data_IF_140394242753
#
_entry.id   IF_140394242753
#
_cell.length_a   1.000
_cell.length_b   1.000
_cell.length_c   1.000
_cell.angle_alpha   90.00
_cell.angle_beta   90.00
_cell.angle_gamma   90.00
#
_symmetry.space_group_name_H-M   'P 1'
#
loop_
_entity.id
_entity.type
_entity.pdbx_description
1 polymer ?
#
# COMPACT_ATOMS: atom_id res chain seq x y z
N UNK A 1 -18.90 14.66 -19.76
CA UNK A 1 -19.15 14.02 -19.17
C UNK A 1 -20.31 13.16 -18.35
N UNK A 2 -20.16 11.93 -18.55
CA UNK A 2 -21.57 11.19 -17.90
C UNK A 2 -21.45 11.97 -16.29
N UNK A 3 -22.90 11.59 -16.13
CA UNK A 3 -22.96 12.37 -14.83
C UNK A 3 -22.38 11.35 -13.87
N UNK A 4 -22.84 9.53 -14.11
CA UNK A 4 -22.02 8.96 -12.98
C UNK A 4 -20.43 8.51 -12.83
N UNK A 5 -19.83 9.33 -14.01
CA UNK A 5 -18.57 9.32 -14.08
C UNK A 5 -17.93 10.87 -12.79
N UNK A 6 -18.99 11.97 -13.35
CA UNK A 6 -18.64 13.28 -12.61
C UNK A 6 -19.25 12.81 -11.14
N UNK A 7 -19.96 12.35 -10.41
CA UNK A 7 -20.33 11.81 -9.39
C UNK A 7 -19.46 11.07 -9.08
N UNK A 8 -19.00 10.14 -9.00
CA UNK A 8 -17.62 9.18 -8.84
C UNK A 8 -16.02 10.09 -8.57
N UNK A 9 -16.38 10.61 -9.31
CA UNK A 9 -15.09 11.47 -9.57
C UNK A 9 -15.20 12.68 -8.44
N UNK A 10 -16.17 13.38 -8.26
CA UNK A 10 -16.53 14.53 -7.61
C UNK A 10 -17.14 14.14 -5.91
N UNK A 11 -17.96 13.38 -5.52
CA UNK A 11 -18.74 12.79 -4.12
C UNK A 11 -17.83 11.78 -4.16
N UNK A 12 -16.88 10.58 -4.33
CA UNK A 12 -16.19 9.52 -3.90
C UNK A 12 -14.76 10.12 -4.13
N UNK A 13 -13.86 10.29 -5.02
CA UNK A 13 -12.54 10.32 -5.70
C UNK A 13 -11.85 10.88 -4.76
N UNK A 14 -12.36 12.49 -4.93
CA UNK A 14 -11.62 13.59 -4.51
C UNK A 14 -11.90 13.61 -3.32
N UNK A 15 -13.07 13.44 -2.54
CA UNK A 15 -13.09 13.56 -0.95
C UNK A 15 -11.99 13.20 -0.28
N UNK A 16 -12.00 11.11 -1.28
CA UNK A 16 -10.91 10.69 -0.36
C UNK A 16 -9.64 11.06 -0.79
N UNK A 17 -8.40 11.69 -1.51
CA UNK A 17 -8.16 12.15 -2.20
C UNK A 17 -7.57 13.52 -1.20
N UNK A 18 -8.30 14.48 -0.99
CA UNK A 18 -8.21 15.36 0.00
C UNK A 18 -8.24 14.86 1.56
N UNK A 19 -8.88 13.92 2.18
CA UNK A 19 -8.86 13.42 3.18
C UNK A 19 -7.33 12.82 3.74
N UNK A 20 -6.60 12.09 2.47
CA UNK A 20 -5.29 11.75 2.80
C UNK A 20 -4.23 12.49 2.59
N UNK A 21 -4.40 13.43 1.43
CA UNK A 21 -3.78 14.26 2.11
C UNK A 21 -3.48 15.35 3.17
N UNK A 22 -4.97 15.18 3.59
CA UNK A 22 -4.55 16.33 5.00
C UNK A 22 -4.14 15.21 6.28
N UNK A 23 -3.95 13.75 5.65
CA UNK A 23 -3.41 12.78 6.85
C UNK A 23 -2.44 12.86 6.87
N UNK A 24 -1.75 13.83 5.72
CA UNK A 24 0.03 13.45 5.77
C UNK A 24 0.42 12.85 4.89
N UNK A 25 -0.38 12.23 3.54
CA UNK A 25 0.18 11.76 2.00
C UNK A 25 0.27 12.66 1.58
N UNK A 26 1.31 12.57 0.41
CA UNK A 26 1.78 13.48 -0.44
C UNK A 26 1.34 13.10 -1.80
N UNK A 27 1.02 13.97 -2.33
CA UNK A 27 -0.35 13.93 -3.89
C UNK A 27 1.13 13.96 -4.72
N UNK A 28 1.21 12.88 -5.65
CA UNK A 28 1.95 13.04 -6.85
C UNK A 28 1.07 12.64 -7.90
N UNK A 29 1.13 13.41 -8.83
CA UNK A 29 0.76 13.46 -10.44
C UNK A 29 0.95 12.25 -11.35
N UNK A 30 -0.59 11.66 -11.75
CA UNK A 30 0.16 10.05 -12.42
C UNK A 30 0.81 10.86 -13.84
N UNK A 31 0.84 11.74 -13.99
CA UNK A 31 2.33 12.09 -15.28
C UNK A 31 3.67 12.10 -14.55
N UNK A 32 3.64 12.38 -13.14
CA UNK A 32 5.24 12.30 -12.15
C UNK A 32 5.56 10.80 -11.71
N UNK A 33 4.56 10.06 -11.92
CA UNK A 33 4.84 9.03 -11.67
C UNK A 33 4.89 7.83 -12.65
N UNK A 34 4.21 8.22 -13.78
CA UNK A 34 4.71 7.98 -14.96
C UNK A 34 6.52 8.18 -15.62
N UNK A 35 6.79 9.18 -15.20
CA UNK A 35 7.96 9.18 -15.59
C UNK A 35 8.85 8.45 -14.44
N UNK A 36 8.42 8.34 -13.58
CA UNK A 36 9.37 7.54 -12.64
C UNK A 36 9.66 6.11 -12.95
N UNK A 37 8.37 5.85 -13.31
CA UNK A 37 8.42 4.27 -13.81
C UNK A 37 8.99 3.93 -14.94
N UNK A 38 9.08 4.65 -15.95
CA UNK A 38 9.76 4.40 -17.11
C UNK A 38 8.71 3.53 -18.13
N UNK A 39 7.65 2.81 -17.82
CA UNK A 39 6.73 2.15 -17.85
C UNK A 39 5.44 1.79 -17.71
N UNK A 40 4.54 2.05 -18.31
CA UNK A 40 2.77 1.82 -17.68
C UNK A 40 3.09 -0.05 -16.94
N UNK A 41 3.98 -0.92 -17.52
CA UNK A 41 3.98 -1.76 -17.10
C UNK A 41 4.78 -2.31 -15.44
N UNK A 42 5.30 -0.95 -15.55
CA UNK A 42 5.71 -0.89 -14.29
C UNK A 42 5.43 -0.05 -13.10
N UNK A 43 5.20 -0.31 -11.50
CA UNK A 43 4.47 0.21 -10.39
C UNK A 43 5.40 0.56 -9.60
N UNK A 44 6.59 0.29 -9.23
CA UNK A 44 7.45 0.94 -8.21
C UNK A 44 7.75 2.40 -8.72
N UNK A 45 7.66 3.60 -8.17
CA UNK A 45 8.66 4.48 -8.24
C UNK A 45 9.99 4.86 -7.80
N UNK A 46 10.62 4.58 -8.92
CA UNK A 46 12.07 4.01 -9.04
C UNK A 46 12.55 4.96 -7.87
N UNK A 47 13.06 6.44 -8.30
CA UNK A 47 13.43 7.56 -7.51
C UNK A 47 13.29 7.60 -6.25
N UNK A 48 11.84 7.53 -6.08
CA UNK A 48 11.61 7.65 -4.76
C UNK A 48 12.18 6.73 -3.62
N UNK A 49 12.27 5.39 -4.28
CA UNK A 49 12.28 4.17 -3.81
C UNK A 49 13.70 4.12 -3.63
N UNK A 50 14.78 4.47 -4.40
CA UNK A 50 15.83 4.73 -5.12
C UNK A 50 16.66 5.55 -3.54
N UNK A 51 15.99 6.86 -3.22
CA UNK A 51 16.47 7.81 -2.99
C UNK A 51 16.31 7.72 -1.36
N UNK A 52 14.92 6.41 -1.15
CA UNK A 52 14.58 5.82 0.30
C UNK A 52 15.74 5.11 0.89
N UNK A 53 15.84 3.86 -0.14
CA UNK A 53 16.82 3.19 -0.05
C UNK A 53 18.65 3.77 0.60
N UNK A 54 18.81 4.63 -0.36
CA UNK A 54 20.36 4.95 0.46
C UNK A 54 19.45 5.89 1.86
N UNK A 55 18.67 6.42 1.94
CA UNK A 55 18.50 7.14 3.65
C UNK A 55 18.07 6.66 4.05
N UNK A 56 17.73 5.40 4.23
CA UNK A 56 17.38 4.52 5.60
C UNK A 56 18.21 3.66 5.80
N UNK A 57 18.95 3.03 4.92
CA UNK A 57 19.89 1.89 5.20
C UNK A 57 21.38 2.33 5.11
N UNK A 58 21.73 1.87 5.93
CA UNK A 58 23.49 1.96 6.67
C UNK A 58 24.00 1.21 7.05
N UNK A 59 25.32 0.53 7.12
CA UNK A 59 25.75 -0.70 7.88
C UNK A 59 26.90 -0.65 8.65
N UNK A 60 27.65 -0.70 10.03
CA UNK A 60 28.44 -0.57 10.37
C UNK A 60 29.48 -1.29 10.57
N UNK A 61 30.82 -1.12 10.23
CA UNK A 61 31.83 -1.92 9.69
C UNK A 61 33.22 -1.36 10.73
N UNK A 62 33.83 -2.00 11.76
CA UNK A 62 34.50 -1.05 12.35
C UNK A 62 34.67 -0.54 13.02
N UNK A 63 33.73 0.03 13.08
CA UNK A 63 33.08 1.27 14.09
C UNK A 63 32.80 2.60 13.31
N UNK A 64 33.04 2.36 11.99
CA UNK A 64 32.43 2.99 10.76
C UNK A 64 31.42 2.78 10.34
N UNK A 65 30.12 4.22 9.86
CA UNK A 65 29.22 3.64 9.76
C UNK A 65 29.32 4.18 8.19
N UNK A 66 28.79 3.22 6.82
CA UNK A 66 29.10 3.43 6.09
C UNK A 66 27.37 3.25 5.14
N UNK A 67 27.73 3.44 3.52
CA UNK A 67 26.55 3.78 2.66
C UNK A 67 26.84 2.17 1.80
N UNK A 68 25.40 1.81 1.46
CA UNK A 68 25.32 0.87 0.27
C UNK A 68 25.74 0.94 -0.59
N UNK A 69 26.71 0.28 -1.53
CA UNK A 69 27.01 0.43 -2.85
C UNK A 69 25.80 1.31 -3.84
N UNK A 70 26.04 1.61 -4.69
CA UNK A 70 25.27 2.11 -5.48
C UNK A 70 24.55 0.46 -6.22
N UNK A 71 25.12 -0.30 -6.53
CA UNK A 71 25.18 -1.54 -7.28
C UNK A 71 23.94 -2.29 -6.45
N UNK A 72 24.04 -2.33 -5.15
CA UNK A 72 23.30 -2.98 -3.96
C UNK A 72 22.19 -2.56 -4.30
N UNK A 73 21.82 -0.85 -4.32
CA UNK A 73 21.03 -0.52 -4.32
C UNK A 73 19.55 -0.96 -5.35
N UNK A 74 20.81 -0.72 -6.74
CA UNK A 74 19.75 -1.21 -7.38
C UNK A 74 19.41 -2.38 -7.86
N UNK A 75 20.48 -3.31 -7.53
CA UNK A 75 20.26 -4.96 -7.30
C UNK A 75 19.03 -5.25 -6.17
N UNK A 76 18.71 -4.63 -5.24
CA UNK A 76 17.39 -3.99 -4.18
C UNK A 76 16.13 -3.89 -4.62
N UNK A 77 16.26 -2.97 -5.71
CA UNK A 77 14.83 -2.74 -6.24
C UNK A 77 14.63 -3.66 -7.37
N UNK A 78 15.13 -4.26 -8.11
CA UNK A 78 14.98 -5.44 -8.92
C UNK A 78 14.57 -6.47 -8.31
N UNK A 79 15.54 -7.14 -7.35
CA UNK A 79 15.28 -7.97 -6.34
C UNK A 79 13.94 -7.94 -5.82
N UNK A 80 13.33 -6.54 -5.29
CA UNK A 80 11.86 -6.27 -5.27
C UNK A 80 11.10 -6.72 -6.03
N UNK A 81 10.98 -6.05 -7.18
CA UNK A 81 10.45 -6.53 -8.95
C UNK A 81 10.32 -7.86 -9.22
N UNK A 82 10.32 -8.68 -7.76
CA UNK A 82 9.64 -10.13 -8.39
C UNK A 82 9.05 -10.44 -9.36
N UNK A 83 9.32 -11.60 -10.51
CA UNK A 83 8.30 -11.82 -11.66
C UNK A 83 7.25 -12.56 -10.85
N UNK A 84 6.34 -12.18 -11.71
CA UNK A 84 4.55 -13.60 -11.20
C UNK A 84 4.76 -15.06 -11.51
N UNK A 85 5.90 -15.73 -11.52
CA UNK A 85 6.14 -17.30 -12.21
C UNK A 85 5.71 -18.16 -11.03
N UNK A 86 5.58 -17.62 -9.87
CA UNK A 86 4.52 -18.60 -8.79
C UNK A 86 3.12 -18.28 -8.72
N UNK A 87 2.84 -17.06 -9.46
CA UNK A 87 1.43 -16.53 -9.59
C UNK A 87 1.29 -15.95 -8.26
N UNK A 88 0.82 -15.03 -8.04
CA UNK A 88 -0.27 -13.42 -7.61
C UNK A 88 0.49 -13.39 -5.96
N UNK A 89 -0.19 -14.74 -5.62
CA UNK A 89 -0.39 -14.88 -3.85
C UNK A 89 1.31 -15.15 -3.33
N UNK A 90 1.81 -16.51 -4.08
CA UNK A 90 3.31 -16.47 -3.78
C UNK A 90 4.04 -15.67 -4.04
N UNK A 91 3.63 -14.37 -5.16
CA UNK A 91 4.94 -13.52 -5.23
C UNK A 91 4.80 -12.43 -4.33
N UNK A 92 3.13 -12.12 -3.63
CA UNK A 92 3.06 -11.56 -2.86
C UNK A 92 3.57 -11.65 -1.20
N UNK A 93 3.42 -13.09 -0.73
CA UNK A 93 4.32 -13.37 -0.11
C UNK A 93 5.54 -13.06 -0.13
N UNK A 94 6.49 -13.47 -1.12
CA UNK A 94 8.28 -13.03 -0.83
C UNK A 94 7.92 -11.35 -1.09
N UNK A 95 7.48 -10.81 -1.67
CA UNK A 95 7.35 -9.21 -1.42
C UNK A 95 7.03 -8.84 0.07
N UNK A 96 5.83 -9.65 0.89
CA UNK A 96 5.40 -9.39 2.02
C UNK A 96 6.94 -9.23 3.15
N UNK A 97 7.77 -10.15 2.69
CA UNK A 97 8.62 -10.74 3.56
C UNK A 97 9.53 -9.84 3.75
N UNK A 98 9.81 -9.77 2.42
CA UNK A 98 10.91 -8.47 2.29
C UNK A 98 10.44 -7.46 2.77
N UNK A 99 9.49 -7.11 2.62
CA UNK A 99 8.79 -5.15 3.20
C UNK A 99 8.92 -5.75 4.84
N UNK A 100 8.96 -6.97 5.30
CA UNK A 100 8.98 -6.79 6.69
C UNK A 100 10.55 -7.09 7.55
N UNK A 101 11.60 -8.12 6.83
CA UNK A 101 12.65 -8.14 7.29
C UNK A 101 13.95 -7.66 6.30
N UNK A 102 13.60 -7.16 5.09
CA UNK A 102 14.80 -6.13 4.43
C UNK A 102 15.02 -7.78 3.71
N UNK A 103 16.61 -7.23 3.29
CA UNK A 103 17.32 -8.63 2.32
C UNK A 103 18.81 -8.07 2.70
N UNK A 104 19.30 -9.08 2.90
CA UNK A 104 20.78 -9.28 2.70
C UNK A 104 22.10 -9.22 1.50
N UNK A 105 22.28 -7.85 1.52
CA UNK A 105 23.16 -7.81 0.18
C UNK A 105 24.99 -7.55 1.01
N UNK A 106 26.11 -8.37 0.18
CA UNK A 106 27.39 -8.29 -0.01
C UNK A 106 27.73 -7.04 0.20
N UNK A 107 28.74 -6.48 0.99
CA UNK A 107 29.30 -5.26 1.02
C UNK A 107 30.90 -5.19 0.58
N UNK A 108 31.79 -4.86 -0.04
CA UNK A 108 33.17 -5.23 0.07
C UNK A 108 33.70 -4.47 1.73
N UNK A 109 34.35 -5.03 2.14
CA UNK A 109 34.86 -3.78 3.55
C UNK A 109 36.73 -3.80 3.33
N UNK A 110 36.93 -3.31 4.54
CA UNK A 110 38.34 -3.37 4.57
C UNK A 110 39.30 -4.86 4.22
N UNK A 111 40.15 -4.29 3.31
CA UNK A 111 40.88 -5.68 3.11
C UNK A 111 40.50 -6.35 2.27
N UNK A 112 39.55 -5.56 1.31
CA UNK A 112 38.77 -6.75 0.43
C UNK A 112 38.06 -7.78 0.54
N UNK A 113 37.27 -8.04 1.96
CA UNK A 113 36.70 -9.29 2.03
C UNK A 113 35.05 -8.46 1.86
N UNK A 114 34.30 -9.50 1.91
CA UNK A 114 32.66 -9.48 1.42
C UNK A 114 32.01 -9.88 2.64
N UNK A 115 31.68 -8.90 3.83
CA UNK A 115 30.17 -9.30 4.58
C UNK A 115 28.77 -8.79 4.21
N UNK A 116 28.17 -9.41 4.38
CA UNK A 116 26.76 -8.89 4.40
C UNK A 116 25.65 -8.57 5.40
N UNK A 117 24.98 -7.33 5.00
CA UNK A 117 24.48 -6.81 5.48
C UNK A 117 22.96 -6.59 5.22
N UNK A 118 22.30 -6.24 6.50
CA UNK A 118 20.71 -6.37 5.51
C UNK A 118 20.21 -5.05 5.82
N UNK A 119 18.80 -4.82 4.32
CA UNK A 119 18.87 -3.42 3.85
C UNK A 119 17.18 -3.48 4.18
N UNK A 120 16.73 -2.36 4.66
CA UNK A 120 15.15 -2.89 4.98
C UNK A 120 14.39 -1.77 3.38
N UNK A 121 13.28 -2.25 3.41
CA UNK A 121 12.68 -1.62 2.15
C UNK A 121 11.51 -0.60 3.10
N UNK A 122 11.59 -0.85 4.34
CA UNK A 122 10.62 0.22 5.34
C UNK A 122 11.21 0.14 6.79
N UNK A 123 10.81 1.31 7.14
CA UNK A 123 11.28 1.62 8.73
C UNK A 123 10.32 1.37 9.68
N UNK A 124 10.33 0.17 9.84
CA UNK A 124 9.26 -0.34 10.55
C UNK A 124 9.79 -0.04 12.02
N UNK A 125 10.68 0.28 12.66
CA UNK A 125 11.02 1.31 13.79
C UNK A 125 11.08 2.49 14.28
N UNK A 126 11.54 3.10 13.07
CA UNK A 126 10.99 4.53 13.47
C UNK A 126 10.63 4.81 11.88
N UNK A 127 9.23 4.65 12.05
CA UNK A 127 7.88 4.83 11.50
C UNK A 127 7.79 6.20 10.51
N UNK A 128 8.24 7.46 11.35
CA UNK A 128 8.15 8.76 10.69
C UNK A 128 9.63 8.28 9.53
N UNK A 129 10.04 7.57 9.20
CA UNK A 129 11.31 8.33 8.41
C UNK A 129 10.50 7.40 6.78
N UNK A 130 9.94 7.19 6.75
CA UNK A 130 9.21 6.49 5.77
C UNK A 130 8.07 7.55 4.71
N UNK A 131 8.05 7.65 3.47
CA UNK A 131 7.76 8.23 2.80
C UNK A 131 6.42 7.84 2.59
N UNK A 132 5.10 8.61 2.34
CA UNK A 132 4.12 7.87 2.26
C UNK A 132 3.34 9.22 0.97
N UNK A 133 2.98 8.05 0.17
CA UNK A 133 2.23 8.91 -1.15
C UNK A 133 1.12 8.73 -1.59
N UNK A 134 0.23 9.59 -2.53
CA UNK A 134 -1.05 8.70 -3.02
C UNK A 134 -1.09 9.69 -4.39
N UNK A 135 -1.57 8.81 -5.23
CA UNK A 135 -2.02 9.52 -6.69
C UNK A 135 -3.05 8.72 -6.81
N UNK A 136 -3.54 9.23 -8.14
CA UNK A 136 -5.55 9.17 -8.47
C UNK A 136 -5.00 8.52 -10.07
N UNK A 137 -5.77 7.61 -10.24
CA UNK A 137 -5.81 7.82 -11.89
C UNK A 137 -4.68 6.91 -12.61
N UNK A 138 -4.23 5.95 -11.26
CA UNK A 138 -2.97 5.62 -11.49
C UNK A 138 -2.86 4.39 -13.03
N UNK A 139 -2.05 4.76 -14.17
CA UNK A 139 -2.88 3.78 -15.39
C UNK A 139 -1.59 2.39 -15.02
N UNK A 140 -2.05 1.59 -15.30
CA UNK A 140 -0.96 0.20 -15.58
C UNK A 140 -1.59 -0.52 -16.50
N UNK A 141 -0.87 -0.76 -17.41
CA UNK A 141 -0.61 -1.73 -18.86
C UNK A 141 -0.58 -3.50 -18.51
N UNK A 142 -0.70 -4.46 -18.99
CA UNK A 142 -1.14 -6.05 -18.79
C UNK A 142 0.21 -6.04 -19.38
N UNK A 143 0.97 -7.53 -19.03
CA UNK A 143 2.33 -7.88 -19.39
C UNK A 143 2.25 -8.01 -21.24
N UNK A 144 0.96 -8.54 -21.94
CA UNK A 144 1.01 -8.57 -23.20
C UNK A 144 0.18 -7.23 -24.18
N UNK A 145 -0.24 -6.15 -23.26
CA UNK A 145 -0.45 -4.99 -23.54
C UNK A 145 -2.34 -4.74 -24.09
N UNK A 146 -2.55 -6.17 -23.97
CA UNK A 146 -3.99 -6.42 -24.52
C UNK A 146 -5.11 -5.66 -23.22
N UNK A 147 -4.87 -5.38 -21.94
CA UNK A 147 -5.50 -4.95 -21.51
C UNK A 147 -5.28 -3.77 -20.11
N UNK A 148 -5.42 -2.40 -20.01
CA UNK A 148 -5.08 -1.81 -19.22
C UNK A 148 -5.95 -1.44 -17.95
N UNK A 149 -5.74 -0.86 -17.12
CA UNK A 149 -6.37 -0.80 -15.94
C UNK A 149 -5.77 0.16 -15.05
N UNK A 150 -6.81 1.55 -14.85
CA UNK A 150 -6.34 2.87 -13.85
C UNK A 150 -7.08 2.80 -12.66
N UNK A 151 -6.92 2.03 -11.47
CA UNK A 151 -6.99 2.46 -10.51
C UNK A 151 -7.30 3.50 -10.01
N UNK A 152 -8.64 4.40 -9.22
CA UNK A 152 -8.69 4.95 -9.07
C UNK A 152 -8.06 5.73 -8.36
N UNK A 153 -7.11 4.79 -6.73
CA UNK A 153 -6.18 5.68 -5.88
C UNK A 153 -5.20 4.60 -5.66
N UNK A 154 -4.38 4.69 -5.32
CA UNK A 154 -2.83 4.09 -5.50
C UNK A 154 -2.21 4.75 -4.26
N UNK A 155 -1.88 4.19 -2.93
CA UNK A 155 -1.09 4.63 -1.87
C UNK A 155 0.20 4.22 -1.63
N UNK A 156 1.30 4.70 -1.04
CA UNK A 156 3.02 4.41 -1.54
C UNK A 156 3.15 4.53 -0.15
N UNK A 157 3.94 3.51 0.38
CA UNK A 157 5.23 3.64 1.10
C UNK A 157 6.36 3.68 0.41
N UNK A 158 7.50 4.80 0.57
CA UNK A 158 9.04 4.65 0.01
C UNK A 158 8.81 4.12 -1.39
N UNK A 159 7.84 4.86 -2.32
CA UNK A 159 7.05 4.65 -3.74
C UNK A 159 7.11 3.36 -3.96
N UNK A 160 7.13 2.10 -2.93
CA UNK A 160 6.09 0.79 -3.08
C UNK A 160 4.54 0.77 -3.08
N UNK A 161 3.80 0.61 -3.95
CA UNK A 161 2.21 0.10 -3.63
C UNK A 161 2.41 -0.25 -2.65
N UNK A 162 1.29 -0.05 -1.79
CA UNK A 162 1.05 -1.03 -0.57
C UNK A 162 -0.28 -0.64 -0.34
N UNK A 163 -1.45 0.27 -0.77
CA UNK A 163 -2.76 -0.04 -0.94
C UNK A 163 -3.37 0.59 -2.28
N UNK A 164 -4.48 -0.04 -2.92
CA UNK A 164 -5.52 0.32 -3.71
C UNK A 164 -7.15 0.46 -3.33
N UNK A 165 -7.61 1.51 -3.69
CA UNK A 165 -8.55 2.04 -3.52
C UNK A 165 -9.45 2.39 -5.17
N UNK A 166 -10.63 1.48 -4.86
CA UNK A 166 -12.04 1.78 -6.12
C UNK A 166 -12.81 2.40 -5.87
N UNK A 167 -13.13 3.46 -6.22
CA UNK A 167 -14.60 4.24 -5.91
C UNK A 167 -15.54 3.96 -7.04
N UNK A 168 -16.88 4.35 -6.47
CA UNK A 168 -17.89 4.06 -7.08
C UNK A 168 -18.78 5.30 -7.10
N UNK A 169 -19.97 5.82 -7.97
CA UNK A 169 -20.42 7.18 -7.95
C UNK A 169 -21.77 6.53 -6.52
N UNK A 170 -22.41 7.43 -5.61
CA UNK A 170 -22.85 7.10 -4.39
C UNK A 170 -24.27 6.16 -4.70
N UNK A 171 -24.57 6.25 -5.55
CA UNK A 171 -25.86 5.36 -6.25
C UNK A 171 -25.47 4.00 -7.15
N UNK A 172 -24.35 3.99 -7.32
CA UNK A 172 -23.52 2.87 -7.15
C UNK A 172 -23.13 1.82 -6.58
N UNK A 173 -23.66 0.19 -6.48
CA UNK A 173 -23.22 -0.07 -5.37
C UNK A 173 -21.32 -0.71 -5.26
N UNK A 174 -20.90 -0.66 -4.61
CA UNK A 174 -19.52 -1.00 -3.73
C UNK A 174 -19.35 -2.44 -3.89
N UNK A 175 -19.81 -3.16 -4.54
CA UNK A 175 -19.60 -4.91 -4.85
C UNK A 175 -19.05 -4.29 -6.37
N UNK A 176 -19.43 -3.48 -7.36
CA UNK A 176 -19.30 -3.45 -8.42
C UNK A 176 -17.54 -2.82 -8.17
N UNK A 177 -17.36 -1.84 -7.36
CA UNK A 177 -16.05 -1.98 -6.89
C UNK A 177 -15.04 -2.97 -6.68
N UNK A 178 -15.61 -4.46 -5.63
CA UNK A 178 -15.23 -5.34 -5.38
C UNK A 178 -14.55 -6.15 -6.47
N UNK A 179 -16.01 -5.99 -7.78
CA UNK A 179 -15.88 -7.05 -9.06
C UNK A 179 -14.25 -6.58 -9.62
N UNK A 180 -14.34 -5.10 -10.40
CA UNK A 180 -13.31 -4.88 -10.19
C UNK A 180 -11.95 -4.58 -10.17
N UNK A 181 -11.71 -4.85 -8.69
CA UNK A 181 -10.58 -5.30 -7.79
C UNK A 181 -10.59 -6.71 -8.19
N UNK A 182 -11.09 -7.34 -7.84
CA UNK A 182 -10.66 -8.61 -8.08
C UNK A 182 -10.61 -8.87 -9.72
N UNK A 183 -11.09 -8.53 -10.73
CA UNK A 183 -10.98 -8.48 -12.06
C UNK A 183 -9.59 -8.04 -12.19
N UNK A 184 -8.82 -6.95 -11.82
CA UNK A 184 -7.86 -6.59 -11.90
C UNK A 184 -6.50 -7.29 -11.82
N UNK A 185 -6.68 -8.22 -10.55
CA UNK A 185 -5.98 -9.03 -9.80
C UNK A 185 -5.92 -10.75 -10.92
N UNK A 186 -6.35 -10.60 -11.64
CA UNK A 186 -5.98 -11.50 -12.85
C UNK A 186 -5.15 -11.62 -13.66
N UNK A 187 -4.41 -12.90 -14.25
CA UNK A 187 -3.26 -13.11 -14.60
C UNK A 187 -3.26 -11.67 -16.01
N UNK A 188 -4.23 -11.99 -16.40
CA UNK A 188 -4.25 -11.30 -17.77
C UNK A 188 -4.44 -9.26 -17.83
N UNK A 189 -4.62 -9.23 -16.70
CA UNK A 189 -5.25 -7.58 -16.25
C UNK A 189 -3.39 -7.09 -15.97
N UNK A 190 -3.38 -6.37 -14.32
CA UNK A 190 -2.11 -5.27 -14.13
C UNK A 190 -1.90 -6.33 -12.36
N UNK A 191 -1.97 -7.90 -12.17
CA UNK A 191 -1.31 -8.35 -11.09
C UNK A 191 -0.32 -8.10 -10.82
N UNK A 192 0.80 -6.98 -11.51
CA UNK A 192 1.83 -6.70 -11.08
C UNK A 192 1.90 -5.15 -9.75
N UNK A 193 0.80 -4.72 -10.45
CA UNK A 193 0.57 -4.13 -9.05
C UNK A 193 0.17 -4.53 -7.84
N UNK A 194 -0.66 -5.95 -8.07
CA UNK A 194 -1.47 -6.13 -6.54
C UNK A 194 -0.42 -7.28 -6.05
N UNK A 195 0.72 -7.58 -6.29
CA UNK A 195 1.82 -8.40 -5.65
C UNK A 195 2.49 -7.60 -4.59
N UNK A 196 2.30 -6.05 -4.61
CA UNK A 196 2.61 -5.23 -3.57
C UNK A 196 1.73 -5.09 -2.08
N UNK A 197 0.36 -4.84 -2.69
CA UNK A 197 -0.61 -3.84 -2.40
C UNK A 197 -1.31 -4.84 -0.94
N UNK A 198 -0.69 -4.62 0.07
CA UNK A 198 -1.23 -5.14 1.73
C UNK A 198 -3.06 -5.17 2.16
N UNK A 199 -3.65 -4.05 1.30
CA UNK A 199 -4.62 -3.48 1.50
C UNK A 199 -5.60 -3.18 0.03
N UNK A 200 -7.01 -3.74 0.09
CA UNK A 200 -7.51 -3.09 -1.36
C UNK A 200 -8.98 -2.68 -0.38
N UNK A 201 -9.28 -1.81 -1.03
CA UNK A 201 -10.22 -1.17 -0.68
C UNK A 201 -11.51 -0.53 -1.82
N UNK A 202 -12.51 -1.21 -1.52
CA UNK A 202 -13.98 -0.36 -2.84
C UNK A 202 -15.10 0.00 -2.13
N UNK A 203 -15.14 1.38 -2.72
CA UNK A 203 -15.80 2.64 -1.93
C UNK A 203 -17.26 3.06 -3.00
N UNK A 204 -17.74 3.63 -2.70
CA UNK A 204 -19.09 4.59 -3.20
C UNK A 204 -19.75 6.02 -2.29
N UNK A 205 -18.65 6.03 -1.26
CA UNK A 205 -19.03 7.04 -0.21
C UNK A 205 -20.18 6.91 1.22
N UNK A 206 -20.83 6.11 0.86
CA UNK A 206 -21.86 5.67 1.62
C UNK A 206 -21.55 3.97 2.20
N UNK A 207 -20.41 3.38 1.40
CA UNK A 207 -20.50 1.76 1.93
C UNK A 207 -18.94 1.58 1.29
N UNK A 208 -18.10 0.90 2.37
CA UNK A 208 -16.52 0.61 2.16
C UNK A 208 -16.48 -1.22 2.54
N UNK A 209 -16.24 -1.93 1.42
CA UNK A 209 -15.54 -2.84 2.16
C UNK A 209 -13.69 -3.08 1.59
N UNK A 210 -13.30 -3.83 2.70
CA UNK A 210 -11.74 -3.82 2.30
C UNK A 210 -11.06 -5.56 2.72
N UNK A 211 -10.44 -5.51 1.80
CA UNK A 211 -9.74 -6.93 1.74
C UNK A 211 -8.28 -6.74 1.78
N UNK A 212 -7.29 -7.92 1.35
CA UNK A 212 -5.81 -7.83 0.79
C UNK A 212 -6.07 -8.62 -0.30
N UNK A 213 -4.77 -8.83 -1.14
CA UNK A 213 -4.57 -9.18 -2.69
C UNK A 213 -4.75 -10.87 -2.76
N UNK A 214 -5.94 -10.99 -3.76
CA UNK A 214 -5.98 -12.23 -3.77
C UNK A 214 -7.25 -13.16 -2.90
N UNK A 215 -8.14 -11.75 -2.39
CA UNK A 215 -9.27 -12.42 -1.61
C UNK A 215 -10.29 -12.39 -2.48
N UNK A 216 -11.20 -13.34 -2.47
CA UNK A 216 -12.71 -13.95 -2.87
C UNK A 216 -13.66 -12.95 -2.20
N UNK A 217 -14.60 -12.24 -3.37
CA UNK A 217 -15.40 -11.60 -3.16
C UNK A 217 -16.15 -12.02 -2.31
N UNK A 218 -16.87 -13.23 -1.45
CA UNK A 218 -17.55 -13.54 -0.23
C UNK A 218 -16.78 -12.92 1.42
N UNK A 219 -15.39 -12.83 1.38
CA UNK A 219 -14.43 -13.10 1.95
C UNK A 219 -14.13 -11.11 2.26
N UNK A 220 -14.79 -10.21 1.25
CA UNK A 220 -14.23 -9.07 1.81
C UNK A 220 -15.13 -8.27 2.95
N UNK A 221 -14.44 -7.88 3.95
CA UNK A 221 -14.90 -7.28 5.19
C UNK A 221 -15.18 -5.92 5.09
N UNK A 222 -16.30 -5.42 6.05
CA UNK A 222 -16.49 -3.97 6.06
C UNK A 222 -15.53 -3.46 7.81
N UNK A 223 -15.18 -2.63 7.55
CA UNK A 223 -14.17 -1.87 8.92
C UNK A 223 -15.48 -1.76 10.09
N UNK A 224 -15.21 -1.65 11.36
CA UNK A 224 -16.16 -1.20 12.06
C UNK A 224 -14.76 -0.91 13.00
N UNK A 225 -15.00 0.69 13.03
CA UNK A 225 -13.76 1.41 14.72
C UNK A 225 -14.48 1.19 15.59
N UNK A 226 -14.11 0.71 16.57
CA UNK A 226 -14.20 0.60 18.09
C UNK A 226 -14.05 1.49 18.65
N UNK A 227 -13.26 2.28 18.34
CA UNK A 227 -12.31 3.65 19.32
C UNK A 227 -12.58 5.13 18.92
N UNK A 228 -13.84 5.01 19.51
CA UNK A 228 -14.92 6.33 19.08
C UNK A 228 -14.37 7.44 19.10
N UNK A 229 -13.61 7.69 20.36
CA UNK A 229 -12.85 8.37 20.34
C UNK A 229 -11.44 9.20 19.39
N UNK A 230 -10.77 8.10 19.09
CA UNK A 230 -9.93 8.58 17.77
C UNK A 230 -10.50 8.74 16.55
N UNK A 231 -11.77 8.21 16.27
CA UNK A 231 -11.99 8.88 15.12
C UNK A 231 -12.80 9.60 14.81
N UNK A 232 -13.25 9.98 15.57
CA UNK A 232 -14.23 11.30 15.93
C UNK A 232 -13.14 12.47 16.13
N UNK A 233 -11.93 12.29 17.15
CA UNK A 233 -10.56 13.24 17.15
C UNK A 233 -10.23 13.77 15.72
N UNK A 234 -10.19 12.43 15.14
CA UNK A 234 -9.00 12.96 13.51
C UNK A 234 -10.13 12.96 12.74
N UNK A 235 -11.32 12.94 12.64
CA UNK A 235 -12.60 13.46 11.40
C UNK A 235 -12.65 14.88 11.67
N UNK A 236 -12.80 15.54 13.13
CA UNK A 236 -12.79 16.58 13.10
C UNK A 236 -11.66 17.48 12.70
N UNK A 237 -10.31 16.68 12.70
CA UNK A 237 -9.40 17.29 12.23
C UNK A 237 -9.15 17.50 11.30
N UNK A 238 -9.47 16.59 9.99
CA UNK A 238 -9.50 16.40 8.69
C UNK A 238 -10.70 16.79 8.16
N UNK A 239 -11.88 16.81 8.38
CA UNK A 239 -12.86 17.59 7.71
C UNK A 239 -13.34 18.41 8.79
N UNK A 240 -13.00 19.72 8.05
CA UNK A 240 -13.47 21.10 9.05
C UNK A 240 -14.88 21.86 7.54
N UNK A 241 -15.05 21.17 6.69
CA UNK A 241 -15.92 22.29 5.86
C UNK A 241 -17.27 21.22 5.37
N UNK A 242 -17.55 19.74 5.60
CA UNK A 242 -18.47 19.28 5.17
C UNK A 242 -18.67 18.19 6.60
N UNK A 243 -19.54 17.57 6.30
CA UNK A 243 -20.19 16.17 7.46
C UNK A 243 -19.22 14.94 6.95
N UNK A 244 -18.63 14.40 7.33
CA UNK A 244 -18.31 13.08 7.42
C UNK A 244 -19.31 11.99 7.14
N UNK A 245 -18.36 11.20 5.94
CA UNK A 245 -18.86 9.95 4.70
C UNK A 245 -18.71 8.87 5.42
N UNK A 246 -19.20 7.96 5.31
CA UNK A 246 -19.00 6.19 5.85
C UNK A 246 -17.51 5.97 5.20
N UNK A 247 -17.03 6.75 3.82
CA UNK A 247 -16.06 6.32 3.15
C UNK A 247 -14.55 6.94 4.07
N UNK A 248 -15.21 8.47 4.90
CA UNK A 248 -14.04 9.02 5.53
C UNK A 248 -13.90 7.78 6.73
N UNK A 249 -14.93 7.84 7.39
CA UNK A 249 -14.53 7.12 8.46
C UNK A 249 -13.78 5.61 7.95
N UNK A 250 -13.96 4.85 7.36
CA UNK A 250 -13.03 4.12 7.01
C UNK A 250 -11.68 4.64 6.73
N UNK A 251 -11.63 5.46 5.34
CA UNK A 251 -10.44 6.11 5.43
C UNK A 251 -9.60 5.70 6.60
N UNK A 252 -10.27 7.08 7.55
CA UNK A 252 -9.29 7.63 8.91
C UNK A 252 -9.27 5.78 9.67
N UNK A 253 -9.70 5.40 9.55
CA UNK A 253 -9.77 4.05 10.36
C UNK A 253 -8.80 3.14 9.89
N UNK A 254 -8.79 2.67 8.71
CA UNK A 254 -8.00 2.24 7.86
C UNK A 254 -6.01 2.68 7.58
N UNK A 255 -6.27 3.99 6.98
CA UNK A 255 -5.15 4.71 6.23
C UNK A 255 -4.50 5.68 7.66
N UNK A 256 -4.33 5.71 8.68
CA UNK A 256 -4.00 6.56 9.45
C UNK A 256 -3.13 6.10 9.82
N UNK A 257 -1.52 6.29 9.79
CA UNK A 257 -0.30 5.95 9.22
C UNK A 257 0.35 4.94 10.53
N UNK A 258 -0.25 5.25 11.67
CA UNK A 258 -0.33 4.28 12.99
C UNK A 258 -0.80 2.89 12.54
N UNK A 259 -1.72 3.23 12.16
CA UNK A 259 -3.08 1.90 11.96
C UNK A 259 -2.58 1.22 10.75
N UNK A 260 -2.03 1.47 9.50
CA UNK A 260 -1.35 0.85 8.46
C UNK A 260 -0.24 0.51 9.05
N UNK A 261 0.97 0.77 9.76
CA UNK A 261 1.85 0.27 10.40
C UNK A 261 1.38 -1.17 10.72
N UNK A 262 0.51 -0.93 11.81
CA UNK A 262 -0.22 -1.97 12.79
C UNK A 262 -0.64 -3.69 11.70
N UNK A 263 -1.39 -2.99 10.90
CA UNK A 263 -2.52 -4.23 10.21
C UNK A 263 -1.08 -4.41 9.21
N UNK A 264 -0.48 -3.51 8.86
CA UNK A 264 0.90 -4.68 7.88
C UNK A 264 1.76 -5.19 8.43
N UNK A 265 1.97 -4.88 9.38
CA UNK A 265 3.08 -5.69 10.07
C UNK A 265 2.78 -6.71 11.01
N UNK A 266 1.69 -6.57 11.53
CA UNK A 266 0.86 -7.29 12.50
C UNK A 266 -0.26 -8.18 12.09
N UNK A 267 -1.11 -8.09 11.38
CA UNK A 267 -2.73 -8.77 10.88
C UNK A 267 -2.48 -8.88 9.67
N UNK A 268 -1.50 -8.97 8.80
CA UNK A 268 -1.37 -9.46 7.18
C UNK A 268 -0.39 -11.13 7.32
N UNK A 269 -1.18 -12.19 6.78
CA UNK A 269 -0.89 -13.61 6.91
C UNK A 269 -0.92 -13.83 5.59
N UNK A 270 0.14 -15.12 5.24
CA UNK A 270 -0.04 -16.29 4.51
C UNK A 270 -0.08 -17.60 4.70
N UNK A 271 -1.53 -18.27 4.48
CA UNK A 271 -1.29 -19.60 5.27
C UNK A 271 -2.10 -20.40 3.82
N UNK A 272 -1.40 -21.73 3.40
CA UNK A 272 -2.16 -22.42 2.51
C UNK A 272 -2.33 -21.29 0.69
N UNK A 273 -1.09 -20.65 0.44
CA UNK A 273 -1.63 -20.00 -0.39
C UNK A 273 -2.48 -19.05 -0.58
N UNK A 274 -2.97 -18.57 0.79
CA UNK A 274 -4.16 -17.65 0.63
C UNK A 274 -3.37 -16.52 1.87
N UNK A 275 -3.39 -15.20 1.26
CA UNK A 275 -3.04 -13.61 2.07
C UNK A 275 -4.48 -13.47 2.62
N UNK A 276 -4.30 -13.01 3.98
CA UNK A 276 -4.99 -13.00 4.83
C UNK A 276 -5.03 -11.30 5.27
N UNK A 277 -6.26 -10.89 5.84
CA UNK A 277 -5.44 -9.81 6.59
C UNK A 277 -6.86 -9.97 7.72
N UNK A 278 -6.64 -9.13 8.85
CA UNK A 278 -7.79 -9.66 10.30
C UNK A 278 -9.11 -8.39 9.89
N UNK A 279 -9.88 -9.72 10.47
CA UNK A 279 -11.16 -8.54 10.43
C UNK A 279 -11.28 -7.43 11.65
N UNK A 280 -12.30 -6.59 12.05
CA UNK A 280 -12.10 -5.47 12.74
C UNK A 280 -11.83 -5.93 14.13
N UNK A 281 -12.78 -7.17 15.01
CA UNK A 281 -12.82 -7.49 15.81
C UNK A 281 -11.93 -8.33 16.18
N UNK A 282 -10.80 -8.63 14.99
CA UNK A 282 -9.88 -9.68 15.75
C UNK A 282 -8.57 -8.51 15.86
N UNK A 283 -8.93 -7.58 15.29
CA UNK A 283 -7.69 -6.18 15.46
C UNK A 283 -8.23 -5.67 16.97
N UNK A 284 -9.17 -5.29 17.52
CA UNK A 284 -9.84 -4.82 18.37
C UNK A 284 -9.49 -5.81 19.44
N UNK A 285 -9.60 -7.20 19.50
CA UNK A 285 -9.53 -8.07 21.01
C UNK A 285 -8.17 -8.03 20.66
N UNK A 286 -7.41 -8.19 19.41
CA UNK A 286 -5.79 -8.71 20.16
C UNK A 286 -4.98 -7.02 21.09
N UNK A 287 -5.59 -6.12 20.18
CA UNK A 287 -5.31 -4.85 20.83
C UNK A 287 -5.30 -4.83 22.50
N UNK A 288 -6.51 -5.29 22.73
CA UNK A 288 -7.24 -5.12 24.22
C UNK A 288 -6.22 -6.02 24.74
N UNK A 289 -6.19 -7.47 24.69
CA UNK A 289 -5.25 -8.07 25.16
C UNK A 289 -3.51 -7.93 25.26
N UNK A 290 -3.01 -7.00 24.63
CA UNK A 290 -1.65 -7.07 24.49
C UNK A 290 -2.06 -5.41 24.97
N UNK A 291 -3.01 -4.67 25.47
CA UNK A 291 -2.70 -3.26 26.23
C UNK A 291 -3.11 -3.59 27.92
N UNK A 292 -4.06 -4.39 27.58
CA UNK A 292 -4.25 -4.88 29.40
C UNK A 292 -3.01 -5.18 30.25
N UNK A 293 -2.46 -6.41 29.61
CA UNK A 293 -0.85 -6.64 30.00
C UNK A 293 0.20 -5.74 30.12
N UNK A 294 0.00 -4.08 30.13
CA UNK A 294 1.09 -3.44 30.53
C UNK A 294 0.33 -2.48 32.16
#
# INVERSE_FOLDING_TARGET
MDQTVYLEVNASQKPAIELLQSMGYTYISPEDCEKQRGSKYHVLLKDILRGQLRKLNRYTYAGAVNEFSAGNIERAMDELDEPLTDGLVRTSEKVYDALLMGKSYPETVGNGKSLSFNLKYIDWDNWDNNLFHITEEYAVESQDKQHNARPDIVLFINGIPFAVIECKAPHISEEQAVEQMIRNQQADYIPQLFKYAQIVVATNKNAVKYATTGTPKKFWNVWKEENDTFLNAALATHITDRTPTEQDRNIVSLFSKERVKELVRYFVLFDANVKKICRYQQFFAINEITSGNK
#
